data_IF_834502759553
#
_entry.id   IF_834502759553
#
_cell.length_a   1.000
_cell.length_b   1.000
_cell.length_c   1.000
_cell.angle_alpha   90.00
_cell.angle_beta   90.00
_cell.angle_gamma   90.00
#
_symmetry.space_group_name_H-M   'P 1'
#
loop_
_entity.id
_entity.type
_entity.pdbx_description
1 polymer ?
#
# COMPACT_ATOMS: atom_id res chain seq x y z
N UNK A 1 1.35 -31.35 17.08
CA UNK A 1 2.56 -30.59 16.69
C UNK A 1 2.39 -30.10 15.11
N UNK A 2 1.85 -30.86 14.26
CA UNK A 2 2.14 -30.55 12.97
C UNK A 2 0.77 -29.45 12.40
N UNK A 3 -0.32 -29.12 12.97
CA UNK A 3 -1.58 -28.28 13.33
C UNK A 3 -0.85 -26.80 13.51
N UNK A 4 0.04 -26.90 14.86
CA UNK A 4 0.63 -25.46 14.74
C UNK A 4 1.35 -24.77 13.64
N UNK A 5 2.22 -25.57 13.10
CA UNK A 5 2.77 -25.32 11.85
C UNK A 5 2.03 -24.65 10.96
N UNK A 6 1.59 -25.14 10.55
CA UNK A 6 0.46 -24.90 9.37
C UNK A 6 -0.62 -23.68 9.22
N UNK A 7 -0.67 -23.47 10.90
CA UNK A 7 -1.73 -22.40 11.55
C UNK A 7 -0.65 -21.14 11.47
N UNK A 8 0.72 -21.55 11.96
CA UNK A 8 1.59 -20.46 11.50
C UNK A 8 2.11 -19.89 9.92
N UNK A 9 1.72 -20.88 9.42
CA UNK A 9 2.58 -20.49 7.99
C UNK A 9 1.24 -20.48 7.11
N UNK A 10 -0.01 -20.33 7.46
CA UNK A 10 -1.17 -19.86 6.61
C UNK A 10 -1.26 -17.58 6.87
N UNK A 11 -1.00 -17.99 8.84
CA UNK A 11 -0.71 -16.47 8.95
C UNK A 11 -0.02 -15.12 8.41
N UNK A 12 1.05 -16.48 8.64
CA UNK A 12 2.48 -15.39 7.78
C UNK A 12 1.84 -15.00 6.35
N UNK A 13 1.98 -16.16 5.33
CA UNK A 13 1.15 -15.67 3.97
C UNK A 13 0.30 -14.18 4.06
N UNK A 14 -0.61 -14.47 5.31
CA UNK A 14 -1.97 -13.41 5.13
C UNK A 14 -1.33 -12.54 5.51
N UNK A 15 -0.08 -12.40 6.66
CA UNK A 15 0.08 -11.06 6.44
C UNK A 15 1.40 -10.39 5.43
N UNK A 16 2.03 -11.21 4.85
CA UNK A 16 2.76 -10.77 3.72
C UNK A 16 1.35 -10.27 2.77
N UNK A 17 0.47 -10.84 2.44
CA UNK A 17 -0.49 -10.16 1.48
C UNK A 17 -0.96 -8.92 2.01
N UNK A 18 -1.58 -8.86 3.33
CA UNK A 18 -1.94 -7.91 3.78
C UNK A 18 -0.84 -6.19 3.84
N UNK A 19 0.20 -7.48 3.66
CA UNK A 19 1.30 -5.75 3.62
C UNK A 19 1.44 -4.92 2.55
N UNK A 20 1.37 -6.04 1.81
CA UNK A 20 1.68 -5.89 0.25
C UNK A 20 0.62 -4.72 -0.49
N UNK A 21 -0.45 -5.04 -0.11
CA UNK A 21 -2.12 -4.50 -0.08
C UNK A 21 -1.78 -3.23 0.47
N UNK A 22 -1.40 -3.17 1.64
CA UNK A 22 -1.09 -1.93 2.26
C UNK A 22 0.24 -0.76 1.67
N UNK A 23 0.23 -1.43 1.46
CA UNK A 23 2.29 -0.57 0.46
C UNK A 23 1.74 -0.22 -0.77
N UNK A 24 0.58 -1.27 -1.56
CA UNK A 24 0.09 -0.57 -2.97
C UNK A 24 -1.18 0.42 -2.65
N UNK A 25 -1.95 0.47 -1.57
CA UNK A 25 -2.61 1.49 -0.89
C UNK A 25 -2.35 2.65 -0.94
N UNK A 26 -1.26 2.95 -0.23
CA UNK A 26 0.01 3.91 0.07
C UNK A 26 0.31 4.67 -1.27
N UNK A 27 1.10 3.85 -1.83
CA UNK A 27 1.86 3.95 -3.15
C UNK A 27 0.45 4.43 -4.30
N UNK A 28 -0.84 4.46 -3.93
CA UNK A 28 -1.43 4.74 -5.30
C UNK A 28 -1.99 6.00 -4.82
N UNK A 29 -2.08 5.97 -3.40
CA UNK A 29 -2.92 7.45 -2.91
C UNK A 29 -1.71 8.24 -3.46
N UNK A 30 -0.64 8.00 -2.75
CA UNK A 30 0.74 8.97 -2.86
C UNK A 30 0.57 9.62 -4.26
N UNK A 31 0.36 8.63 -5.78
CA UNK A 31 0.25 9.07 -6.96
C UNK A 31 -0.68 9.74 -7.29
N UNK A 32 -2.10 9.40 -6.77
CA UNK A 32 -3.21 10.01 -7.25
C UNK A 32 -2.52 12.25 -6.50
N UNK A 33 -2.34 12.31 -5.25
CA UNK A 33 -1.62 13.04 -4.73
C UNK A 33 -1.12 14.08 -5.65
N UNK A 34 -0.10 13.08 -6.02
CA UNK A 34 1.23 13.77 -6.56
C UNK A 34 1.22 14.59 -8.25
N UNK A 35 -0.30 13.93 -8.91
CA UNK A 35 -1.24 14.25 -10.03
C UNK A 35 -2.04 15.32 -9.71
N UNK A 36 -2.34 15.66 -8.27
CA UNK A 36 -3.31 16.90 -7.51
C UNK A 36 -2.67 18.22 -7.94
N UNK A 37 -1.26 18.03 -7.24
CA UNK A 37 0.39 18.59 -7.03
C UNK A 37 0.06 19.51 -8.09
N UNK A 38 0.61 18.37 -9.52
CA UNK A 38 1.09 18.51 -11.01
C UNK A 38 -0.28 19.91 -11.39
N UNK A 39 -1.22 19.43 -11.04
CA UNK A 39 -2.62 20.25 -11.64
C UNK A 39 -2.25 21.77 -10.97
N UNK A 40 -1.82 21.68 -9.36
CA UNK A 40 -2.13 23.35 -8.71
C UNK A 40 -0.95 23.94 -9.70
N UNK A 41 0.34 23.47 -9.52
CA UNK A 41 1.42 23.63 -9.75
C UNK A 41 1.00 24.57 -11.33
N UNK A 42 0.57 23.93 -12.30
CA UNK A 42 0.16 24.48 -13.71
C UNK A 42 -0.93 25.49 -13.71
N UNK A 43 -1.31 25.22 -12.23
CA UNK A 43 -2.43 26.61 -12.35
C UNK A 43 -2.13 27.99 -11.95
N UNK A 44 -1.16 27.26 -11.07
CA UNK A 44 0.21 28.92 -10.56
C UNK A 44 0.54 29.52 -11.65
N UNK A 45 1.65 28.43 -11.80
CA UNK A 45 2.92 29.04 -12.92
C UNK A 45 1.87 29.71 -14.65
N UNK A 46 0.63 29.32 -14.76
CA UNK A 46 -0.21 29.93 -15.50
C UNK A 46 -1.08 31.19 -15.31
N UNK A 47 -0.23 32.25 -13.33
CA UNK A 47 -1.41 33.26 -12.85
C UNK A 47 -2.78 33.05 -12.92
N UNK A 48 -3.44 31.96 -13.01
CA UNK A 48 -4.96 31.32 -12.97
C UNK A 48 -5.37 30.93 -11.21
N UNK A 49 -4.00 31.31 -10.46
CA UNK A 49 -4.16 30.94 -9.13
C UNK A 49 -3.23 31.88 -8.67
N UNK A 50 -3.59 32.20 -7.28
CA UNK A 50 -2.54 33.42 -6.25
C UNK A 50 -1.54 32.73 -5.44
N UNK A 51 -0.74 32.80 -4.77
CA UNK A 51 -0.13 32.61 -4.18
C UNK A 51 -0.95 32.04 -3.07
N UNK A 52 -1.24 32.88 -2.38
CA UNK A 52 -2.47 32.43 -1.47
C UNK A 52 -3.24 31.29 -1.60
N UNK A 53 -3.77 31.19 -2.52
CA UNK A 53 -4.67 30.32 -2.81
C UNK A 53 -4.07 28.96 -2.91
N UNK A 54 -2.57 29.07 -3.80
CA UNK A 54 -2.00 28.20 -3.80
C UNK A 54 -0.99 27.59 -2.30
N UNK A 55 -0.48 28.06 -1.21
CA UNK A 55 -0.21 28.01 -0.25
C UNK A 55 -1.45 26.92 0.45
N UNK A 56 -2.60 27.87 0.11
CA UNK A 56 -3.84 27.17 0.88
C UNK A 56 -4.36 25.42 0.14
N UNK A 57 -4.36 25.40 -0.72
CA UNK A 57 -4.75 24.18 -1.09
C UNK A 57 -3.29 23.07 -1.20
N UNK A 58 -2.32 23.65 -1.26
CA UNK A 58 -0.87 22.58 -1.09
C UNK A 58 -1.06 22.29 -0.01
N UNK A 59 -1.50 23.17 1.17
CA UNK A 59 -1.48 23.01 2.46
C UNK A 59 -2.45 21.62 2.90
N UNK A 60 -3.55 22.15 2.28
CA UNK A 60 -4.87 21.33 2.30
C UNK A 60 -4.71 19.81 2.11
N UNK A 61 -4.35 19.46 0.81
CA UNK A 61 -4.19 18.32 -0.08
C UNK A 61 -2.55 17.56 1.45
N UNK A 62 -1.81 18.38 1.18
CA UNK A 62 -0.30 17.80 2.29
C UNK A 62 -1.10 17.06 3.50
N UNK A 63 -1.73 17.95 4.50
CA UNK A 63 -3.00 17.28 5.15
C UNK A 63 -3.77 16.39 5.07
N UNK A 64 -4.30 16.12 3.95
CA UNK A 64 -5.18 15.16 3.84
C UNK A 64 -4.34 13.92 3.04
N UNK A 65 -3.16 13.66 2.21
CA UNK A 65 -2.39 12.87 2.37
C UNK A 65 -2.30 12.29 3.71
N UNK A 66 -1.72 12.69 4.59
CA UNK A 66 -1.59 12.37 5.68
C UNK A 66 -2.14 12.01 6.73
N UNK A 67 -3.62 12.12 6.41
CA UNK A 67 -5.26 11.55 7.05
C UNK A 67 -5.13 10.08 6.21
N UNK A 68 -4.93 9.88 4.92
CA UNK A 68 -5.86 8.89 3.79
C UNK A 68 -4.29 7.65 4.51
N UNK A 69 -3.54 8.24 4.16
CA UNK A 69 -2.30 7.10 4.13
C UNK A 69 -1.67 6.77 5.53
N UNK A 70 -2.08 7.43 6.97
CA UNK A 70 -1.90 7.40 8.37
C UNK A 70 -2.98 5.83 8.73
N UNK A 71 -3.59 5.27 8.45
CA UNK A 71 -4.28 3.89 8.61
C UNK A 71 -3.27 2.60 7.83
N UNK A 72 -3.14 3.03 7.03
CA UNK A 72 -2.24 2.05 6.33
C UNK A 72 -0.47 1.99 6.77
N UNK A 73 0.00 3.10 6.86
CA UNK A 73 1.36 3.21 7.83
C UNK A 73 1.24 2.48 9.14
N UNK A 74 -0.06 2.26 9.74
CA UNK A 74 -0.30 1.85 11.23
C UNK A 74 -0.60 0.15 10.82
N UNK A 75 -1.29 0.38 10.05
CA UNK A 75 -1.36 -1.12 9.23
C UNK A 75 -0.20 -2.28 8.81
N UNK A 76 0.80 -1.33 8.05
CA UNK A 76 2.00 -2.08 8.04
C UNK A 76 2.77 -1.62 8.95
N UNK A 77 3.15 -1.37 10.03
CA UNK A 77 3.44 -1.52 11.09
C UNK A 77 3.62 -2.11 11.94
N UNK A 78 2.11 -2.66 11.70
CA UNK A 78 1.69 -4.25 12.32
C UNK A 78 2.03 -5.61 12.26
N UNK A 79 1.54 -5.04 10.57
CA UNK A 79 2.02 -6.33 9.69
C UNK A 79 3.38 -6.54 9.90
N UNK A 80 4.60 -6.24 9.56
CA UNK A 80 5.99 -6.07 9.59
C UNK A 80 6.59 -6.94 11.07
N UNK A 81 5.86 -6.45 12.25
CA UNK A 81 5.91 -6.92 13.36
C UNK A 81 5.17 -8.36 13.10
N UNK A 82 4.68 -8.68 12.95
CA UNK A 82 3.76 -10.03 12.76
C UNK A 82 4.56 -11.06 11.53
N UNK A 83 4.84 -10.48 10.71
CA UNK A 83 5.98 -11.26 10.11
C UNK A 83 7.07 -11.62 10.64
N UNK A 84 7.15 -10.53 11.04
CA UNK A 84 9.20 -10.87 11.78
C UNK A 84 8.74 -11.77 13.16
N UNK A 85 7.66 -11.94 14.03
CA UNK A 85 7.43 -12.97 15.11
C UNK A 85 7.22 -14.45 14.54
N UNK A 86 6.79 -14.30 13.16
CA UNK A 86 6.38 -15.59 12.75
C UNK A 86 8.01 -16.34 12.20
N UNK A 87 8.58 -15.52 11.54
CA UNK A 87 10.06 -15.39 10.76
C UNK A 87 10.81 -16.22 11.83
N UNK A 88 10.18 -15.70 13.28
CA UNK A 88 11.59 -15.47 13.90
C UNK A 88 11.22 -17.16 15.20
N UNK A 89 10.21 -17.37 15.21
CA UNK A 89 9.55 -18.66 15.62
C UNK A 89 9.51 -19.71 14.88
N UNK A 90 9.44 -19.92 13.70
CA UNK A 90 10.02 -20.58 12.79
C UNK A 90 11.75 -21.16 12.58
N UNK A 91 12.31 -21.86 13.23
CA UNK A 91 13.38 -22.81 12.97
C UNK A 91 13.75 -22.66 11.51
N UNK A 92 14.61 -22.48 10.98
CA UNK A 92 14.98 -22.59 9.51
C UNK A 92 15.17 -24.01 9.08
N UNK A 93 14.10 -24.33 8.52
CA UNK A 93 13.92 -25.40 8.38
C UNK A 93 13.61 -25.36 6.36
N UNK A 94 15.11 -25.56 5.89
CA UNK A 94 15.53 -25.69 4.86
C UNK A 94 14.57 -25.78 3.70
N UNK A 95 14.41 -25.84 2.53
CA UNK A 95 13.95 -26.48 1.06
C UNK A 95 12.31 -26.51 1.21
N UNK A 96 11.48 -25.40 0.37
CA UNK A 96 10.93 -25.56 -0.78
C UNK A 96 11.23 -24.58 -1.77
N UNK A 97 11.70 -24.61 -3.05
CA UNK A 97 11.24 -24.05 -4.28
C UNK A 97 10.05 -25.09 -4.68
N UNK A 98 9.03 -23.83 -4.20
CA UNK A 98 7.37 -24.33 -5.16
C UNK A 98 7.23 -23.49 -5.47
N UNK A 99 7.07 -22.88 -6.47
CA UNK A 99 6.58 -22.32 -7.62
C UNK A 99 5.34 -21.57 -7.30
N UNK A 100 5.62 -20.36 -7.45
CA UNK A 100 4.78 -19.49 -7.05
C UNK A 100 3.12 -19.73 -8.14
N UNK A 101 2.38 -20.19 -7.94
CA UNK A 101 0.88 -20.81 -8.92
C UNK A 101 0.03 -19.20 -8.25
N UNK A 102 0.49 -18.29 -9.03
CA UNK A 102 -0.59 -17.03 -8.95
C UNK A 102 -2.54 -17.91 -8.54
N UNK A 103 -2.07 -17.36 -6.94
CA UNK A 103 -3.77 -17.98 -6.60
C UNK A 103 -4.84 -16.59 -7.35
N UNK A 104 -5.46 -17.46 -7.07
CA UNK A 104 -6.98 -17.01 -8.15
C UNK A 104 -7.57 -15.69 -7.74
N UNK A 105 -7.35 -15.10 -6.63
CA UNK A 105 -7.29 -13.47 -5.67
C UNK A 105 -6.84 -12.51 -6.64
N UNK A 106 -5.52 -12.86 -7.53
CA UNK A 106 -5.01 -11.85 -8.07
C UNK A 106 -5.81 -11.61 -9.53
N UNK A 107 -6.74 -12.57 -10.13
CA UNK A 107 -7.41 -12.33 -11.22
C UNK A 107 -8.34 -11.61 -10.88
N UNK A 108 -9.00 -11.21 -9.77
CA UNK A 108 -10.60 -10.54 -9.86
C UNK A 108 -9.99 -8.97 -9.74
N UNK A 109 -9.18 -9.02 -9.03
CA UNK A 109 -8.50 -7.50 -8.97
C UNK A 109 -8.02 -6.87 -10.38
N UNK A 110 -7.94 -7.97 -11.67
CA UNK A 110 -7.43 -7.15 -12.91
C UNK A 110 -9.23 -6.89 -13.17
N UNK A 111 -10.10 -7.30 -12.90
CA UNK A 111 -11.51 -6.17 -13.44
C UNK A 111 -11.62 -5.27 -12.58
N UNK A 112 -10.95 -4.56 -11.86
CA UNK A 112 -11.12 -3.34 -11.39
C UNK A 112 -9.70 -1.98 -11.85
N UNK A 113 -9.19 -2.88 -12.62
CA UNK A 113 -8.27 -1.63 -13.51
C UNK A 113 -8.91 -1.46 -14.95
N UNK A 114 -9.50 -1.06 -15.31
CA UNK A 114 -10.20 -0.88 -16.33
C UNK A 114 -10.78 0.14 -16.13
N UNK A 115 -10.36 1.80 -15.98
CA UNK A 115 -10.92 2.99 -16.59
C UNK A 115 -10.01 4.12 -15.91
N UNK A 116 -8.49 3.82 -15.90
CA UNK A 116 -8.06 5.26 -16.53
C UNK A 116 -7.21 5.12 -17.70
N UNK A 117 -7.63 4.98 -18.95
CA UNK A 117 -7.33 5.48 -19.71
C UNK A 117 -8.29 6.98 -20.71
N UNK A 118 -7.33 7.68 -20.86
CA UNK A 118 -7.65 8.81 -21.79
C UNK A 118 -8.40 10.02 -20.45
#
# INVERSE_FOLDING_TARGET
>A
VRQTSLLNNRQYISAKEGLEFAETAIRTTKSSYASQLNKLDNSFSTNKLSQEDYDKQTFRLKHQLEIDCAPWDLYVKKLSRLIEQYSSKSEPQQNNKRTFNQSSSMKKLRKYQVCIAY
#
